data_IF_297486471752
#
_entry.id   IF_297486471752
#
_cell.length_a   1.000
_cell.length_b   1.000
_cell.length_c   1.000
_cell.angle_alpha   90.00
_cell.angle_beta   90.00
_cell.angle_gamma   90.00
#
_symmetry.space_group_name_H-M   'P 1'
#
loop_
_entity.id
_entity.type
_entity.pdbx_description
1 polymer ?
#
# COMPACT_ATOMS: atom_id res chain seq x y z
N UNK A 1 3.69 -4.37 -9.46
CA UNK A 1 3.05 -4.05 -10.39
C UNK A 1 1.47 -4.66 -10.95
N UNK A 2 0.45 -4.11 -10.88
CA UNK A 2 -0.93 -4.10 -10.57
C UNK A 2 -1.28 -4.70 -12.18
N UNK A 3 -1.78 -5.93 -12.69
CA UNK A 3 -2.13 -5.65 -13.76
C UNK A 3 -3.39 -5.85 -14.01
N UNK A 4 -4.66 -5.90 -13.22
CA UNK A 4 -6.14 -6.10 -13.44
C UNK A 4 -6.66 -5.63 -11.74
N UNK A 5 -7.68 -5.77 -11.89
CA UNK A 5 -8.94 -5.13 -11.02
C UNK A 5 -9.14 -6.15 -9.78
N UNK A 6 -8.74 -7.47 -10.02
CA UNK A 6 -8.47 -8.29 -8.88
C UNK A 6 -7.31 -8.01 -7.78
N UNK A 7 -5.80 -7.85 -9.10
CA UNK A 7 -4.79 -7.29 -7.95
C UNK A 7 -4.84 -5.71 -7.17
N UNK A 8 -5.88 -5.27 -8.54
CA UNK A 8 -5.64 -3.59 -7.73
C UNK A 8 -6.68 -4.00 -6.40
N UNK A 9 -7.65 -4.47 -6.18
CA UNK A 9 -8.23 -5.12 -5.09
C UNK A 9 -7.50 -5.76 -3.87
N UNK A 10 -6.66 -6.22 -3.86
CA UNK A 10 -5.40 -7.10 -3.41
C UNK A 10 -4.78 -6.09 -2.60
N UNK A 11 -4.24 -5.24 -3.46
CA UNK A 11 -3.45 -4.00 -3.06
C UNK A 11 -3.96 -3.45 -2.12
N UNK A 12 -5.52 -2.57 -2.32
CA UNK A 12 -5.41 -1.55 -1.47
C UNK A 12 -6.00 -1.95 -0.45
N UNK A 13 -6.53 -3.91 -0.03
CA UNK A 13 -6.84 -4.63 0.86
C UNK A 13 -6.05 -4.46 1.72
N UNK A 14 -4.75 -5.12 0.75
CA UNK A 14 -3.69 -4.47 2.04
C UNK A 14 -2.57 -3.23 2.33
N UNK A 15 -2.76 -2.40 1.67
CA UNK A 15 -2.76 -0.96 2.35
C UNK A 15 -3.77 -0.59 3.74
N UNK A 16 -4.69 -1.12 3.07
CA UNK A 16 -5.69 -0.75 4.14
C UNK A 16 -5.49 -1.50 5.85
N UNK A 17 -4.66 -2.68 5.48
CA UNK A 17 -3.92 -3.57 6.69
C UNK A 17 -3.08 -3.07 7.76
N UNK A 18 -1.98 -2.83 6.55
CA UNK A 18 -0.91 -2.35 7.11
C UNK A 18 -1.05 -1.10 7.60
N UNK A 19 -2.28 -0.07 7.59
CA UNK A 19 -2.58 1.14 7.69
C UNK A 19 -3.21 1.47 9.03
N UNK A 20 -3.95 -0.19 9.41
CA UNK A 20 -4.30 -0.51 10.70
C UNK A 20 -3.36 -0.78 11.80
N UNK A 21 -2.51 -1.51 11.34
CA UNK A 21 -0.73 -1.71 12.46
C UNK A 21 -0.38 -0.53 12.49
N UNK A 22 -0.37 0.27 11.74
CA UNK A 22 0.56 1.47 11.94
C UNK A 22 -0.64 2.09 12.89
N UNK A 23 -1.58 2.21 12.39
CA UNK A 23 -2.81 2.98 13.85
C UNK A 23 -2.59 2.84 14.93
N UNK A 24 -3.01 1.07 15.04
CA UNK A 24 -2.30 0.55 16.21
C UNK A 24 -1.24 0.58 16.97
N UNK A 25 -0.23 0.87 16.20
CA UNK A 25 1.12 0.71 16.81
C UNK A 25 1.24 2.39 17.58
N UNK A 26 0.58 3.68 16.61
CA UNK A 26 0.43 4.82 17.12
C UNK A 26 -0.31 5.03 19.00
N UNK A 27 -0.58 4.13 19.44
CA UNK A 27 -1.78 3.78 20.16
C UNK A 27 -1.28 3.23 21.37
N UNK A 28 -0.42 2.06 21.47
CA UNK A 28 0.36 0.77 22.44
C UNK A 28 1.84 1.17 22.31
N UNK A 29 2.42 1.88 21.23
CA UNK A 29 4.07 1.92 21.81
C UNK A 29 4.28 3.35 22.26
N UNK A 30 5.30 3.13 23.48
CA UNK A 30 4.88 4.32 23.92
C UNK A 30 6.50 4.80 23.98
N UNK A 31 7.37 4.51 23.46
CA UNK A 31 8.79 4.97 23.36
C UNK A 31 8.70 5.38 21.75
N UNK A 32 8.70 6.54 21.37
CA UNK A 32 9.05 6.91 20.50
C UNK A 32 9.73 6.31 19.14
N UNK A 33 11.34 5.65 19.45
CA UNK A 33 12.39 5.35 18.94
C UNK A 33 11.71 4.11 18.37
N UNK A 34 11.63 3.49 19.24
CA UNK A 34 10.38 2.21 19.29
C UNK A 34 9.14 2.24 17.58
N UNK A 35 8.67 3.59 18.10
CA UNK A 35 7.19 3.39 17.19
C UNK A 35 7.99 3.40 15.88
N UNK A 36 8.77 4.67 15.58
CA UNK A 36 9.60 4.54 14.22
C UNK A 36 10.69 3.53 13.72
N UNK A 37 11.03 2.77 14.71
CA UNK A 37 11.20 1.43 13.86
C UNK A 37 11.10 0.46 13.41
N UNK A 38 9.31 0.38 14.40
CA UNK A 38 8.52 -0.79 14.18
C UNK A 38 7.59 0.19 13.31
N UNK A 39 7.00 1.28 12.86
CA UNK A 39 6.30 1.32 11.96
C UNK A 39 6.81 1.56 10.28
N UNK A 40 8.19 2.24 10.41
CA UNK A 40 9.07 2.18 9.59
C UNK A 40 8.81 1.40 8.26
N UNK A 41 8.99 0.55 8.25
CA UNK A 41 8.68 -0.92 7.05
C UNK A 41 7.33 -1.16 6.98
N UNK A 42 6.46 -1.29 7.46
CA UNK A 42 4.94 -0.56 7.27
C UNK A 42 4.67 0.34 6.06
N UNK A 43 5.26 2.09 6.15
CA UNK A 43 5.01 3.05 5.93
C UNK A 43 5.76 2.86 4.79
N UNK A 44 7.02 2.33 4.51
CA UNK A 44 7.55 2.37 3.56
C UNK A 44 7.21 1.31 2.38
N UNK A 45 6.46 0.19 2.95
CA UNK A 45 5.56 -0.90 2.01
C UNK A 45 4.43 -0.38 1.58
N UNK A 46 3.74 0.84 2.57
CA UNK A 46 2.36 1.47 2.22
C UNK A 46 3.02 2.01 0.57
N UNK A 47 3.56 3.13 0.81
CA UNK A 47 4.44 4.32 -0.36
C UNK A 47 4.49 3.40 -1.59
N UNK A 48 5.28 2.20 -1.61
CA UNK A 48 5.54 1.57 -2.71
C UNK A 48 4.36 1.08 -3.28
N UNK A 49 3.45 0.33 -2.59
CA UNK A 49 1.76 -0.06 -3.41
C UNK A 49 1.40 1.31 -3.37
N UNK A 50 1.11 2.06 -2.59
CA UNK A 50 0.55 3.33 -3.87
C UNK A 50 0.83 3.48 -4.24
N UNK A 51 2.60 3.61 -5.01
CA UNK A 51 2.61 4.24 -6.30
C UNK A 51 2.41 3.37 -7.40
N UNK A 52 2.17 1.48 -7.00
CA UNK A 52 2.04 0.83 -8.09
C UNK A 52 0.61 1.09 -8.16
N UNK A 53 -0.52 1.11 -7.28
CA UNK A 53 -2.04 1.79 -7.26
C UNK A 53 -1.59 2.66 -8.26
N UNK A 54 -1.39 3.73 -8.26
CA UNK A 54 -1.18 4.98 -8.70
C UNK A 54 -1.13 4.99 -9.81
N UNK A 55 -0.22 4.17 -10.60
CA UNK A 55 0.07 3.76 -11.94
C UNK A 55 -0.72 2.89 -12.65
N UNK A 56 -1.31 1.94 -12.24
CA UNK A 56 -2.59 1.20 -12.53
C UNK A 56 -3.37 1.96 -13.10
N UNK A 57 -4.17 2.84 -12.11
CA UNK A 57 -5.36 3.94 -12.03
C UNK A 57 -4.96 5.35 -13.14
N UNK A 58 -4.28 4.90 -13.80
CA UNK A 58 -3.44 6.32 -14.54
C UNK A 58 -4.04 5.85 -16.29
N UNK A 59 -4.19 4.56 -16.23
CA UNK A 59 -3.87 3.61 -17.27
C UNK A 59 -5.54 3.55 -17.98
N UNK A 60 -6.03 3.81 -18.50
CA UNK A 60 -7.05 3.65 -19.45
C UNK A 60 -7.46 1.97 -19.74
N UNK A 61 -8.29 1.58 -19.20
CA UNK A 61 -8.20 -0.05 -19.37
C UNK A 61 -8.70 -0.74 -20.95
N UNK A 62 -8.43 0.42 -21.80
CA UNK A 62 -8.35 0.20 -23.25
C UNK A 62 -6.92 0.29 -23.61
N UNK A 63 -6.19 0.59 -23.03
CA UNK A 63 -4.57 0.81 -23.12
C UNK A 63 -3.90 -0.57 -22.31
N UNK A 64 -4.38 -0.92 -21.46
CA UNK A 64 -4.20 -2.33 -21.11
C UNK A 64 -3.97 -3.64 -21.91
N UNK A 65 -5.44 -3.26 -22.40
CA UNK A 65 -5.52 -4.54 -23.74
C UNK A 65 -4.70 -4.15 -24.71
N UNK A 66 -4.57 -3.51 -24.95
CA UNK A 66 -2.78 -3.11 -26.20
C UNK A 66 -1.91 -3.21 -26.02
N UNK A 67 -1.70 -3.71 -24.85
CA UNK A 67 -0.05 -4.20 -24.54
C UNK A 67 0.01 -5.13 -23.81
N UNK A 68 -1.28 -6.09 -24.10
CA UNK A 68 -1.26 -7.84 -23.57
C UNK A 68 -1.16 -8.81 -25.22
#
# INVERSE_FOLDING_TARGET
MIANDHELNASLERIRHLQSQVAYLRQVETNPANYHLSASGFLAEIDRMQLEVREYLSLHPGELKASA
#
